data_IF_048159658096
#
_entry.id   IF_048159658096
#
_cell.length_a   1.000
_cell.length_b   1.000
_cell.length_c   1.000
_cell.angle_alpha   90.00
_cell.angle_beta   90.00
_cell.angle_gamma   90.00
#
_symmetry.space_group_name_H-M   'P 1'
#
loop_
_entity.id
_entity.type
_entity.pdbx_description
1 polymer ?
#
# COMPACT_ATOMS: atom_id res chain seq x y z
N UNK A 1 22.65 2.37 9.22
CA UNK A 1 22.30 1.06 9.45
C UNK A 1 22.09 -0.08 7.97
N UNK A 2 22.88 0.02 6.89
CA UNK A 2 22.34 -0.38 5.77
C UNK A 2 21.77 -2.02 5.43
N UNK A 3 22.31 -2.85 6.74
CA UNK A 3 22.38 -4.19 6.02
C UNK A 3 20.80 -4.41 5.71
N UNK A 4 20.15 -4.24 6.20
CA UNK A 4 18.69 -4.73 5.96
C UNK A 4 17.70 -4.61 4.70
N UNK A 5 18.15 -3.24 4.38
CA UNK A 5 17.94 -3.15 3.00
C UNK A 5 17.74 -3.62 1.88
N UNK A 6 19.77 -3.78 1.54
CA UNK A 6 20.59 -4.62 0.63
C UNK A 6 20.24 -6.48 0.86
N UNK A 7 19.98 -7.03 1.93
CA UNK A 7 19.14 -8.32 1.77
C UNK A 7 17.93 -8.50 1.20
N UNK A 8 16.90 -7.53 1.09
CA UNK A 8 15.79 -7.28 0.50
C UNK A 8 16.06 -7.02 -0.78
N UNK A 9 16.67 -6.64 -1.23
CA UNK A 9 17.03 -6.24 -2.60
C UNK A 9 17.44 -7.43 -3.03
N UNK A 10 18.68 -7.63 -2.90
CA UNK A 10 19.24 -9.40 -3.18
C UNK A 10 18.40 -10.49 -3.39
N UNK A 11 17.52 -10.06 -2.38
CA UNK A 11 17.11 -11.53 -2.20
C UNK A 11 15.64 -11.67 -3.07
N UNK A 12 15.16 -10.54 -3.71
CA UNK A 12 14.57 -10.23 -4.83
C UNK A 12 15.06 -10.74 -6.14
N UNK A 13 16.13 -9.84 -6.29
CA UNK A 13 17.17 -9.90 -7.89
C UNK A 13 17.14 -11.66 -7.67
N UNK A 14 17.62 -12.50 -6.98
CA UNK A 14 17.45 -13.71 -7.36
C UNK A 14 17.01 -14.66 -7.32
N UNK A 15 15.53 -14.25 -6.64
CA UNK A 15 14.47 -15.28 -6.42
C UNK A 15 13.42 -14.64 -6.98
N UNK A 16 13.50 -13.95 -8.34
CA UNK A 16 12.28 -13.15 -8.80
C UNK A 16 11.64 -14.11 -9.89
N UNK A 17 11.96 -15.55 -10.08
CA UNK A 17 11.20 -16.53 -11.43
C UNK A 17 10.59 -17.01 -10.17
N UNK A 18 10.74 -17.30 -9.28
CA UNK A 18 10.28 -17.91 -7.86
C UNK A 18 8.86 -17.30 -7.75
N UNK A 19 9.26 -16.46 -7.01
CA UNK A 19 8.30 -15.33 -6.77
C UNK A 19 7.20 -15.02 -7.47
N UNK A 20 7.62 -14.84 -8.67
CA UNK A 20 6.10 -14.47 -10.13
C UNK A 20 5.49 -16.15 -9.64
N UNK A 21 5.91 -17.26 -9.87
CA UNK A 21 5.24 -18.68 -9.62
C UNK A 21 4.43 -18.50 -8.40
N UNK A 22 5.16 -17.92 -7.06
CA UNK A 22 4.40 -18.40 -6.11
C UNK A 22 3.27 -17.12 -6.03
N UNK A 23 3.00 -15.83 -6.63
CA UNK A 23 2.06 -14.83 -6.60
C UNK A 23 1.16 -15.69 -7.30
N UNK A 24 1.65 -16.25 -9.08
CA UNK A 24 0.73 -16.45 -9.89
C UNK A 24 0.07 -17.94 -9.31
N UNK A 25 0.22 -18.27 -8.47
CA UNK A 25 -0.51 -20.39 -8.13
C UNK A 25 -1.72 -19.37 -6.88
N UNK A 26 -1.15 -18.49 -6.39
CA UNK A 26 -2.42 -17.74 -5.47
C UNK A 26 -3.18 -16.85 -5.84
N UNK A 27 -3.43 -16.64 -7.33
CA UNK A 27 -4.41 -16.20 -7.78
C UNK A 27 -4.76 -14.22 -7.16
N UNK A 28 -3.35 -13.93 -6.56
CA UNK A 28 -3.51 -12.84 -5.72
C UNK A 28 -4.03 -11.64 -6.19
N UNK A 29 -3.82 -11.37 -7.87
CA UNK A 29 -4.23 -10.23 -8.85
C UNK A 29 -5.37 -10.77 -8.73
N UNK A 30 -6.49 -11.36 -8.97
CA UNK A 30 -7.64 -11.90 -9.33
C UNK A 30 -8.40 -11.72 -7.85
N UNK A 31 -7.84 -12.02 -6.68
CA UNK A 31 -8.31 -12.14 -5.16
C UNK A 31 -8.09 -10.46 -5.24
N UNK A 32 -7.45 -9.57 -5.22
CA UNK A 32 -7.37 -8.55 -4.71
C UNK A 32 -8.16 -7.38 -6.23
N UNK A 33 -8.62 -7.90 -7.31
CA UNK A 33 -9.28 -6.92 -8.02
C UNK A 33 -10.78 -7.14 -7.82
N UNK A 34 -11.20 -8.58 -6.80
CA UNK A 34 -12.71 -8.93 -6.43
C UNK A 34 -13.18 -8.25 -5.35
N UNK A 35 -11.36 -7.83 -4.64
CA UNK A 35 -11.81 -6.94 -3.48
C UNK A 35 -12.22 -5.97 -3.37
N UNK A 36 -11.38 -5.03 -4.27
CA UNK A 36 -11.54 -4.00 -5.02
C UNK A 36 -13.18 -3.64 -5.31
N UNK A 37 -13.55 -4.47 -6.19
CA UNK A 37 -14.90 -4.34 -7.06
C UNK A 37 -16.28 -3.79 -5.72
N UNK A 38 -15.65 -5.00 -4.77
CA UNK A 38 -16.85 -5.26 -3.68
C UNK A 38 -16.55 -3.85 -2.22
N UNK A 39 -15.40 -3.33 -2.02
CA UNK A 39 -14.91 -2.13 -1.36
C UNK A 39 -15.57 -1.35 -0.87
N UNK A 40 -16.51 -0.98 -2.17
CA UNK A 40 -16.86 0.51 -2.53
C UNK A 40 -16.16 1.75 -2.54
N UNK A 41 -14.24 1.37 -2.44
CA UNK A 41 -13.67 2.54 -2.53
C UNK A 41 -13.08 2.87 -4.17
N UNK A 42 -13.56 2.11 -4.85
CA UNK A 42 -13.44 2.32 -6.49
C UNK A 42 -14.59 3.64 -6.60
N UNK A 43 -13.87 4.87 -7.45
CA UNK A 43 -14.85 5.81 -8.33
C UNK A 43 -14.31 6.29 -9.13
N UNK A 44 -14.48 7.31 -10.53
CA UNK A 44 -13.46 7.79 -11.37
C UNK A 44 -12.67 8.64 -10.94
N UNK A 45 -11.65 9.28 -11.79
CA UNK A 45 -10.47 9.85 -11.49
C UNK A 45 -10.23 9.95 -10.07
N UNK A 46 -10.02 8.48 -9.46
CA UNK A 46 -8.99 8.48 -8.78
C UNK A 46 -7.73 8.99 -8.65
N UNK A 47 -7.15 9.56 -7.80
CA UNK A 47 -5.67 9.58 -7.60
C UNK A 47 -4.69 7.99 -6.68
N UNK A 48 -4.29 7.52 -7.04
CA UNK A 48 -3.85 6.19 -6.52
C UNK A 48 -2.53 6.09 -6.09
N UNK A 49 -1.97 5.36 -5.40
CA UNK A 49 -0.46 5.03 -4.91
C UNK A 49 -0.36 3.55 -5.11
N UNK A 50 0.48 2.91 -5.16
CA UNK A 50 1.05 1.64 -5.57
C UNK A 50 1.89 1.06 -4.70
N UNK A 51 2.10 1.17 -3.31
CA UNK A 51 3.07 1.34 -2.50
C UNK A 51 3.41 -0.12 -2.29
N UNK A 52 5.13 -0.54 -2.78
CA UNK A 52 5.70 -1.58 -2.76
C UNK A 52 5.19 -1.86 -4.79
N UNK A 53 5.13 -1.61 -5.46
CA UNK A 53 4.41 -1.70 -6.38
C UNK A 53 5.16 -3.30 -7.12
N UNK A 54 6.21 -3.57 -6.94
CA UNK A 54 6.58 -4.43 -7.80
C UNK A 54 6.79 -4.94 -9.26
N UNK A 55 6.36 -5.86 -9.01
CA UNK A 55 5.79 -6.31 -10.66
C UNK A 55 4.49 -5.52 -11.06
N UNK A 56 4.10 -4.61 -10.21
CA UNK A 56 2.21 -4.35 -10.84
C UNK A 56 1.50 -4.92 -10.17
N UNK A 57 1.29 -6.03 -9.26
CA UNK A 57 0.11 -6.90 -9.24
C UNK A 57 -0.76 -5.77 -8.70
N UNK A 58 -0.45 -5.06 -7.82
CA UNK A 58 -1.83 -4.01 -7.30
C UNK A 58 -2.08 -3.15 -8.46
N UNK A 59 -1.61 -2.56 -9.16
CA UNK A 59 -1.88 -1.72 -9.89
C UNK A 59 -2.63 -2.64 -11.50
N UNK A 60 -2.04 -3.58 -11.34
CA UNK A 60 -3.17 -4.36 -12.42
C UNK A 60 -4.72 -5.00 -12.26
N UNK A 61 -4.39 -5.32 -10.72
CA UNK A 61 -5.91 -5.53 -10.52
C UNK A 61 -6.46 -4.41 -10.50
N UNK A 62 -6.29 -3.34 -9.58
CA UNK A 62 -7.25 -1.97 -9.76
C UNK A 62 -7.58 -1.66 -11.64
N UNK A 63 -6.56 -1.82 -12.26
CA UNK A 63 -7.23 -1.07 -13.65
C UNK A 63 -8.11 -1.82 -14.20
N UNK A 64 -8.02 -3.15 -13.66
CA UNK A 64 -9.16 -4.68 -13.84
C UNK A 64 -10.42 -4.28 -13.48
N UNK A 65 -10.05 -3.53 -12.08
CA UNK A 65 -11.18 -3.12 -11.39
C UNK A 65 -11.93 -2.26 -11.70
N UNK A 66 -11.61 -0.93 -12.27
CA UNK A 66 -11.83 -0.03 -12.61
C UNK A 66 -13.07 -0.16 -13.64
N UNK A 67 -11.87 -0.64 -15.07
CA UNK A 67 -12.49 -1.06 -16.46
C UNK A 67 -13.66 -2.07 -16.33
N UNK A 68 -13.83 -3.21 -15.44
CA UNK A 68 -15.15 -3.57 -15.22
C UNK A 68 -16.60 -2.67 -14.39
N UNK A 69 -16.06 -1.57 -14.67
CA UNK A 69 -16.48 -0.74 -13.22
C UNK A 69 -17.26 0.30 -14.51
N UNK A 70 -16.44 0.62 -15.83
CA UNK A 70 -16.55 1.48 -17.32
C UNK A 70 -15.84 3.17 -15.90
N UNK A 71 -14.68 3.00 -15.31
CA UNK A 71 -14.32 3.73 -14.59
C UNK A 71 -12.65 3.78 -15.00
N UNK A 72 -12.35 4.83 -14.99
CA UNK A 72 -10.74 5.45 -15.45
C UNK A 72 -10.07 6.39 -14.24
N UNK A 73 -8.83 6.03 -14.08
CA UNK A 73 -8.16 6.66 -12.90
C UNK A 73 -7.70 8.18 -13.13
N UNK A 74 -7.51 9.08 -12.58
CA UNK A 74 -6.76 10.22 -12.73
C UNK A 74 -5.59 10.43 -13.22
N UNK A 75 -4.53 8.75 -11.88
CA UNK A 75 -3.37 8.69 -12.12
C UNK A 75 -2.98 8.04 -11.40
N UNK A 76 -1.76 7.03 -11.57
CA UNK A 76 -1.30 5.77 -10.40
C UNK A 76 -0.53 6.00 -10.43
N UNK A 77 0.59 6.17 -9.46
CA UNK A 77 1.72 6.36 -9.44
C UNK A 77 2.22 5.54 -8.40
N UNK A 78 3.69 4.44 -8.76
CA UNK A 78 3.32 3.38 -7.77
C UNK A 78 5.31 3.38 -8.02
N UNK A 79 5.77 3.19 -6.41
CA UNK A 79 7.11 2.86 -5.99
C UNK A 79 7.59 1.66 -5.18
N UNK A 80 9.09 1.14 -5.59
CA UNK A 80 9.05 0.15 -5.14
C UNK A 80 11.01 0.23 -4.63
N UNK A 81 11.60 -0.41 -3.73
CA UNK A 81 12.70 -0.41 -3.62
C UNK A 81 13.68 -1.21 -4.37
N UNK A 82 13.11 -2.34 -4.60
CA UNK A 82 14.04 -2.63 -6.08
C UNK A 82 13.83 -2.57 -7.56
N UNK A 83 14.85 -1.45 -8.34
CA UNK A 83 14.86 -1.13 -9.72
C UNK A 83 14.57 -2.10 -10.32
N UNK A 84 15.11 -3.63 -10.11
CA UNK A 84 15.01 -4.16 -11.48
C UNK A 84 13.33 -5.01 -11.30
N UNK A 85 12.70 -4.74 -10.30
CA UNK A 85 11.21 -4.89 -10.30
C UNK A 85 10.79 -3.94 -11.00
N UNK A 86 10.91 -2.62 -10.87
CA UNK A 86 10.40 -1.78 -11.76
C UNK A 86 10.37 -1.50 -12.99
N UNK A 87 11.70 -1.95 -13.69
CA UNK A 87 11.75 -2.20 -14.87
C UNK A 87 10.98 -3.26 -15.75
N UNK A 88 11.11 -4.32 -14.65
CA UNK A 88 9.85 -5.18 -15.54
C UNK A 88 8.57 -5.04 -15.44
N UNK A 89 8.36 -4.14 -14.32
CA UNK A 89 6.65 -3.54 -14.03
C UNK A 89 6.79 -2.51 -15.56
N UNK A 90 7.54 -1.85 -15.96
CA UNK A 90 7.21 -0.65 -16.80
C UNK A 90 7.52 -1.52 -18.13
N UNK A 91 8.22 -2.69 -18.95
CA UNK A 91 8.29 -3.16 -19.76
C UNK A 91 6.88 -4.09 -19.64
N UNK A 92 5.79 -4.64 -18.85
CA UNK A 92 4.84 -5.11 -18.89
C UNK A 92 3.47 -3.67 -19.49
N UNK A 93 3.61 -2.64 -18.68
CA UNK A 93 2.99 -2.01 -19.37
C UNK A 93 2.74 -1.15 -20.41
N UNK A 94 4.49 -0.89 -21.06
CA UNK A 94 4.59 -1.14 -22.63
C UNK A 94 4.19 -1.64 -23.26
N UNK A 95 4.25 -3.39 -22.90
CA UNK A 95 3.93 -4.14 -23.70
C UNK A 95 1.90 -4.35 -23.67
N UNK A 96 1.68 -4.35 -22.69
CA UNK A 96 -0.09 -3.75 -22.71
C UNK A 96 -0.59 -2.38 -22.97
N UNK A 97 0.38 -1.71 -23.74
CA UNK A 97 0.26 -0.33 -24.15
C UNK A 97 -0.69 0.54 -23.20
N UNK A 98 -0.17 0.22 -21.90
CA UNK A 98 -1.26 0.77 -20.50
C UNK A 98 -0.16 2.54 -20.64
N UNK A 99 -0.51 3.50 -20.29
CA UNK A 99 -0.20 5.20 -20.11
C UNK A 99 -0.70 4.89 -18.88
N UNK A 100 -0.26 6.36 -18.12
CA UNK A 100 -0.61 6.69 -17.04
C UNK A 100 -0.19 6.41 -15.59
N UNK A 101 0.65 5.53 -15.95
CA UNK A 101 1.19 4.69 -14.26
C UNK A 101 2.98 5.36 -14.44
N UNK A 102 3.18 5.86 -13.63
CA UNK A 102 4.44 6.55 -13.13
C UNK A 102 5.00 5.74 -11.92
N UNK A 103 6.42 5.30 -12.66
CA UNK A 103 7.06 4.45 -11.79
C UNK A 103 8.28 4.66 -10.83
N UNK A 104 8.32 5.49 -9.67
CA UNK A 104 9.77 5.62 -9.13
C UNK A 104 10.60 4.63 -8.09
N UNK A 105 11.95 4.86 -8.18
CA UNK A 105 12.69 3.93 -7.13
C UNK A 105 12.57 4.68 -6.06
N UNK A 106 11.76 4.43 -4.76
CA UNK A 106 11.74 4.71 -3.30
C UNK A 106 11.56 3.66 -2.49
N UNK A 107 12.03 4.47 -0.91
CA UNK A 107 12.27 3.42 0.15
C UNK A 107 10.75 4.44 0.83
N UNK A 108 9.83 3.11 1.41
CA UNK A 108 9.12 3.96 2.18
C UNK A 108 9.10 4.70 3.22
N UNK A 109 10.15 4.32 4.16
CA UNK A 109 10.78 4.97 5.34
C UNK A 109 11.53 6.47 4.80
N UNK A 110 11.55 6.88 3.77
CA UNK A 110 11.82 7.90 3.09
C UNK A 110 11.65 8.60 1.79
N UNK A 111 10.21 8.56 1.89
CA UNK A 111 9.64 9.09 0.96
C UNK A 111 9.18 10.39 0.36
N UNK A 112 9.54 11.50 1.60
CA UNK A 112 9.72 12.79 1.67
C UNK A 112 10.76 13.05 0.77
N UNK A 113 12.22 12.40 0.97
CA UNK A 113 13.13 12.98 0.26
C UNK A 113 12.88 11.98 -1.52
N UNK A 114 12.83 10.78 -1.72
CA UNK A 114 12.62 10.14 -2.91
C UNK A 114 11.56 10.57 -3.66
N UNK A 115 10.16 10.82 -3.30
CA UNK A 115 9.31 11.27 -4.14
C UNK A 115 8.71 12.47 -4.11
N UNK A 116 9.11 13.20 -5.56
CA UNK A 116 8.36 14.24 -5.80
C UNK A 116 7.18 14.84 -4.78
N UNK A 117 7.34 16.02 -4.80
CA UNK A 117 6.73 16.76 -4.23
C UNK A 117 5.09 16.83 -4.79
N UNK A 118 5.13 16.84 -5.69
CA UNK A 118 3.65 16.39 -6.46
C UNK A 118 2.67 14.85 -6.28
N UNK A 119 3.67 14.10 -5.80
CA UNK A 119 3.10 12.75 -5.40
C UNK A 119 2.54 13.08 -4.05
N UNK A 120 1.60 13.01 -3.70
CA UNK A 120 0.69 13.48 -2.72
C UNK A 120 -0.77 13.62 -3.26
N UNK A 121 -1.33 13.34 -2.12
CA UNK A 121 -3.23 14.15 -2.06
C UNK A 121 -3.57 12.61 -2.75
N UNK A 122 -3.16 11.51 -2.60
CA UNK A 122 -3.54 10.60 -3.09
C UNK A 122 -5.07 9.91 -2.12
N UNK A 123 -6.37 9.36 -3.33
CA UNK A 123 -7.51 8.91 -2.59
C UNK A 123 -7.28 7.69 -2.37
N UNK A 124 -6.42 6.79 -2.39
CA UNK A 124 -6.57 4.84 -2.78
C UNK A 124 -4.40 5.01 -2.51
N UNK A 125 -4.39 4.90 -1.74
CA UNK A 125 -2.53 3.97 -1.22
C UNK A 125 -3.01 2.83 -1.13
N UNK A 126 -2.39 1.84 -2.35
CA UNK A 126 -2.28 0.24 -1.97
C UNK A 126 -1.04 -0.19 -1.53
N UNK A 127 -1.31 -1.11 -0.62
CA UNK A 127 0.20 -1.63 -0.17
C UNK A 127 0.42 -3.11 0.26
N UNK A 128 0.10 -3.95 -0.75
CA UNK A 128 0.20 -5.42 -0.99
C UNK A 128 1.30 -5.61 -0.76
N UNK A 129 1.85 -6.88 0.56
CA UNK A 129 3.27 -7.29 0.40
C UNK A 129 4.28 -7.00 0.16
N UNK A 130 4.15 -5.90 0.95
CA UNK A 130 5.20 -5.28 1.07
C UNK A 130 5.55 -4.32 2.57
N UNK A 131 5.12 -4.16 3.34
CA UNK A 131 4.47 -3.81 5.04
C UNK A 131 5.60 -4.69 5.18
N UNK A 132 5.62 -6.33 5.35
CA UNK A 132 6.02 -7.18 6.22
C UNK A 132 7.75 -7.28 6.32
N UNK A 133 8.24 -6.59 4.73
CA UNK A 133 9.46 -6.80 4.92
C UNK A 133 10.35 -5.52 5.04
N UNK A 134 9.10 -3.93 5.81
CA UNK A 134 9.65 -3.07 6.98
C UNK A 134 10.41 -3.58 8.33
N UNK A 135 11.34 -3.32 8.46
CA UNK A 135 11.25 -3.96 10.01
C UNK A 135 10.61 -3.34 10.77
N UNK A 136 9.74 -4.22 12.15
CA UNK A 136 8.64 -4.14 12.92
C UNK A 136 8.62 -2.71 13.56
N UNK A 137 9.85 -2.46 14.03
CA UNK A 137 10.11 -1.05 14.97
C UNK A 137 10.24 -0.06 14.08
N UNK A 138 10.03 -0.42 12.54
CA UNK A 138 9.64 1.10 11.93
C UNK A 138 8.29 0.64 10.91
N UNK A 139 7.70 -0.13 11.39
CA UNK A 139 6.72 -0.23 10.76
C UNK A 139 5.50 0.87 11.08
N UNK A 140 5.35 1.33 12.26
CA UNK A 140 4.75 2.70 11.88
C UNK A 140 4.73 4.13 11.46
N UNK A 141 6.30 4.47 11.33
CA UNK A 141 7.13 5.01 10.64
C UNK A 141 6.30 5.13 9.10
N UNK A 142 6.47 3.96 8.82
CA UNK A 142 5.94 3.45 7.79
C UNK A 142 4.59 4.31 7.39
N UNK A 143 3.94 3.30 8.01
CA UNK A 143 1.99 3.75 8.00
C UNK A 143 2.48 5.27 7.86
N UNK A 144 2.99 6.01 8.77
CA UNK A 144 2.51 7.18 9.53
C UNK A 144 2.56 7.98 7.99
N UNK A 145 4.10 7.14 7.03
CA UNK A 145 4.85 8.32 5.73
C UNK A 145 3.42 7.73 4.61
N UNK A 146 3.16 7.12 4.48
CA UNK A 146 2.14 6.40 3.57
C UNK A 146 0.62 7.99 3.69
N UNK A 147 0.52 7.44 5.28
CA UNK A 147 -1.11 8.52 5.70
C UNK A 147 -0.28 10.04 5.11
N UNK A 148 0.35 10.37 5.50
CA UNK A 148 0.87 11.71 5.16
C UNK A 148 0.57 12.14 3.38
N UNK A 149 0.60 11.22 2.49
CA UNK A 149 0.79 10.87 0.98
C UNK A 149 -0.99 10.86 0.79
N UNK A 150 -1.44 10.78 1.48
CA UNK A 150 -3.17 10.66 1.50
C UNK A 150 -4.01 12.21 1.53
N UNK A 151 -5.06 12.25 0.61
CA UNK A 151 -6.06 13.43 0.44
C UNK A 151 -6.47 13.09 1.68
N UNK A 152 -7.02 14.40 1.75
CA UNK A 152 -8.24 14.45 3.11
C UNK A 152 -9.34 13.50 3.23
N UNK A 153 -10.07 12.34 3.61
CA UNK A 153 -10.43 11.17 3.57
C UNK A 153 -9.87 9.89 3.05
N UNK A 154 -8.58 10.08 2.48
CA UNK A 154 -8.39 9.15 1.77
C UNK A 154 -8.24 7.87 2.11
N UNK A 155 -8.04 6.86 1.68
CA UNK A 155 -8.32 5.65 2.18
C UNK A 155 -6.48 5.09 1.80
N UNK A 156 -6.10 4.39 2.83
CA UNK A 156 -5.25 3.40 2.70
C UNK A 156 -5.66 1.91 2.76
N UNK A 157 -5.27 0.97 1.67
CA UNK A 157 -5.68 -0.64 2.18
C UNK A 157 -4.38 -1.05 1.62
N UNK A 158 -4.04 -2.05 3.08
CA UNK A 158 -3.24 -2.69 3.50
C UNK A 158 -3.46 -4.10 3.26
N UNK A 159 -2.70 -4.79 2.70
CA UNK A 159 -2.09 -6.64 3.02
C UNK A 159 -1.03 -7.08 3.07
N UNK A 160 -1.11 -7.38 4.24
CA UNK A 160 -0.24 -8.12 4.89
C UNK A 160 -0.25 -9.08 5.59
N UNK A 161 0.61 -10.08 5.38
CA UNK A 161 0.86 -11.29 5.94
C UNK A 161 0.63 -11.75 7.38
N UNK A 162 0.10 -12.66 7.44
CA UNK A 162 -1.08 -12.61 9.02
C UNK A 162 -0.05 -13.56 10.05
N UNK A 163 -0.15 -13.64 10.98
CA UNK A 163 0.40 -14.52 12.35
C UNK A 163 -0.45 -15.66 12.43
N UNK A 164 0.20 -16.85 11.50
CA UNK A 164 -0.05 -18.30 12.03
C UNK A 164 0.96 -19.37 11.74
N UNK A 165 0.60 -20.66 11.97
CA UNK A 165 1.78 -21.61 12.36
C UNK A 165 2.12 -22.24 10.72
N UNK A 166 0.77 -22.04 9.60
CA UNK A 166 1.20 -21.90 8.34
C UNK A 166 2.11 -21.05 7.80
N UNK A 167 2.08 -20.34 8.09
CA UNK A 167 3.04 -19.02 7.62
C UNK A 167 4.09 -18.77 8.30
N UNK A 168 3.85 -19.47 9.53
CA UNK A 168 5.68 -19.62 10.03
C UNK A 168 6.07 -20.51 9.41
N UNK A 169 5.80 -21.80 9.33
CA UNK A 169 6.73 -22.48 8.43
C UNK A 169 7.19 -21.52 7.12
N UNK A 170 6.15 -21.11 6.25
CA UNK A 170 6.29 -21.15 4.44
C UNK A 170 6.98 -19.76 4.77
N UNK A 171 7.11 -19.04 5.47
CA UNK A 171 7.59 -17.62 5.45
C UNK A 171 9.16 -17.30 5.96
N UNK A 172 8.77 -17.58 7.29
CA UNK A 172 9.86 -17.58 8.22
C UNK A 172 10.90 -18.44 7.99
N UNK A 173 11.05 -19.29 6.92
CA UNK A 173 12.29 -20.67 6.47
C UNK A 173 12.84 -19.45 5.13
N UNK A 174 11.51 -18.94 4.21
CA UNK A 174 12.02 -18.60 2.82
C UNK A 174 12.08 -17.47 2.83
N UNK A 175 11.33 -16.57 3.16
CA UNK A 175 11.10 -15.21 2.86
C UNK A 175 11.37 -14.07 3.85
N UNK A 176 11.88 -14.44 5.31
CA UNK A 176 12.09 -13.99 6.24
C UNK A 176 11.31 -12.08 6.15
N UNK A 177 10.31 -12.47 5.94
CA UNK A 177 9.31 -11.51 6.00
C UNK A 177 8.32 -11.66 7.44
N UNK A 178 7.71 -10.56 7.95
CA UNK A 178 7.24 -10.25 9.35
C UNK A 178 5.84 -10.70 9.50
N UNK A 179 5.05 -11.58 10.30
CA UNK A 179 4.08 -11.48 9.68
C UNK A 179 3.03 -11.17 11.38
N UNK A 180 2.15 -10.68 11.33
CA UNK A 180 1.28 -9.95 12.56
C UNK A 180 -0.27 -10.03 12.82
N UNK A 181 -0.44 -10.43 13.84
CA UNK A 181 -1.69 -10.61 14.09
C UNK A 181 -3.02 -9.36 14.56
N UNK A 182 -3.37 -9.30 14.62
CA UNK A 182 -4.92 -8.17 14.31
C UNK A 182 -4.52 -7.40 15.67
N UNK A 183 -4.28 -7.78 16.62
CA UNK A 183 -3.52 -6.97 17.89
C UNK A 183 -2.36 -5.82 17.59
N UNK A 184 -1.04 -6.71 17.01
CA UNK A 184 -0.20 -5.90 16.72
C UNK A 184 -0.23 -5.12 15.54
N UNK A 185 -1.39 -5.34 14.96
CA UNK A 185 -1.62 -3.94 13.80
C UNK A 185 -2.97 -3.09 14.47
N UNK A 186 -3.30 -3.00 15.31
CA UNK A 186 -4.44 -2.13 15.86
C UNK A 186 -3.40 -1.51 16.80
N UNK A 187 -2.81 -1.70 17.41
CA UNK A 187 -1.54 -0.76 18.47
C UNK A 187 -0.55 -0.28 17.54
N UNK A 188 -0.19 -0.99 15.83
CA UNK A 188 0.69 0.05 15.62
C UNK A 188 0.44 1.08 14.90
N UNK A 189 -1.06 0.86 14.28
CA UNK A 189 -2.17 1.62 13.40
C UNK A 189 -2.33 3.15 14.57
N UNK A 190 -2.26 2.50 15.92
CA UNK A 190 -2.80 3.47 16.41
C UNK A 190 -1.82 4.55 16.65
N UNK A 191 -0.41 4.73 16.73
CA UNK A 191 0.77 5.07 16.80
C UNK A 191 0.36 6.06 15.53
N UNK A 192 -0.23 5.92 14.85
CA UNK A 192 0.13 6.83 13.23
C UNK A 192 -1.13 8.07 13.14
N UNK A 193 -1.43 8.76 12.37
CA UNK A 193 -2.45 10.17 11.86
C UNK A 193 -3.45 8.93 11.78
N UNK A 194 -3.65 7.62 10.83
CA UNK A 194 -4.58 7.10 10.34
C UNK A 194 -6.14 6.63 11.53
N UNK A 195 -6.97 6.33 11.03
CA UNK A 195 -8.29 6.45 11.72
C UNK A 195 -8.87 5.49 10.98
N UNK A 196 -10.05 4.95 11.47
CA UNK A 196 -11.12 4.05 11.37
C UNK A 196 -10.84 2.70 10.27
N UNK A 197 -10.07 2.07 11.54
CA UNK A 197 -9.18 0.92 11.10
C UNK A 197 -10.32 -0.67 10.83
N UNK A 198 -10.28 -0.81 9.52
CA UNK A 198 -11.44 -1.83 9.54
C UNK A 198 -10.54 -3.41 8.90
N UNK A 199 -10.82 -4.36 9.62
CA UNK A 199 -10.08 -5.85 9.09
C UNK A 199 -11.33 -6.29 8.23
N UNK A 200 -11.18 -6.34 6.62
CA UNK A 200 -11.50 -6.78 5.43
C UNK A 200 -11.63 -8.16 5.75
N UNK A 201 -12.14 -8.57 4.50
CA UNK A 201 -11.79 -10.01 3.78
C UNK A 201 -12.09 -9.82 2.35
N UNK A 202 -10.85 -10.93 2.13
CA UNK A 202 -11.36 -11.47 0.72
C UNK A 202 -12.59 -12.26 0.58
N UNK A 203 -13.01 -12.11 -0.70
CA UNK A 203 -14.16 -13.06 -0.77
C UNK A 203 -14.01 -14.38 -0.79
N UNK A 204 -15.22 -15.29 -0.45
CA UNK A 204 -14.92 -16.96 0.21
C UNK A 204 -14.27 -17.76 -0.84
N UNK A 205 -14.36 -17.28 -2.27
CA UNK A 205 -14.05 -17.93 -3.12
C UNK A 205 -12.01 -18.09 -3.42
N UNK A 206 -11.56 -17.54 -2.19
CA UNK A 206 -10.32 -16.83 -2.07
C UNK A 206 -10.03 -16.80 -0.68
N UNK A 207 -10.23 -17.83 0.35
CA UNK A 207 -10.33 -18.22 1.76
C UNK A 207 -8.73 -18.59 1.92
N UNK A 208 -8.01 -19.35 1.01
CA UNK A 208 -6.59 -18.88 0.89
C UNK A 208 -5.86 -17.65 1.28
N UNK A 209 -6.29 -16.47 0.86
CA UNK A 209 -5.48 -15.54 1.08
C UNK A 209 -6.06 -14.69 2.34
N UNK A 210 -7.16 -15.44 2.92
CA UNK A 210 -7.67 -14.76 4.14
C UNK A 210 -7.05 -15.53 5.24
N UNK A 211 -6.52 -17.18 4.91
CA UNK A 211 -5.84 -17.86 5.97
C UNK A 211 -4.72 -16.95 5.55
N UNK A 212 -3.55 -16.55 4.96
CA UNK A 212 -2.26 -16.12 5.04
C UNK A 212 -2.32 -14.64 5.16
N UNK A 213 -3.33 -13.75 4.79
CA UNK A 213 -3.51 -12.20 5.17
C UNK A 213 -4.41 -11.58 6.03
N UNK A 214 -3.79 -10.81 6.23
CA UNK A 214 -5.28 -9.24 6.85
C UNK A 214 -5.14 -8.57 5.63
N UNK A 215 -6.23 -8.10 5.59
CA UNK A 215 -6.65 -6.82 4.79
C UNK A 215 -7.32 -5.90 5.58
N UNK A 216 -6.36 -4.58 5.90
CA UNK A 216 -6.46 -3.60 6.62
C UNK A 216 -7.02 -2.38 5.98
N UNK A 217 -8.07 -1.76 6.18
CA UNK A 217 -8.67 -0.44 5.68
C UNK A 217 -8.46 0.43 7.30
N UNK A 218 -8.03 1.77 6.36
CA UNK A 218 -7.69 2.68 7.17
C UNK A 218 -8.08 4.21 6.77
N UNK A 219 -8.46 5.15 7.27
CA UNK A 219 -8.66 6.61 6.69
C UNK A 219 -7.72 7.63 6.83
N UNK A 220 -7.55 9.02 6.27
CA UNK A 220 -6.59 10.19 6.77
C UNK A 220 -7.63 10.82 7.41
N UNK A 221 -7.54 10.96 9.15
CA UNK A 221 -8.04 12.21 9.78
C UNK A 221 -8.15 13.35 8.42
N UNK A 222 -9.53 14.04 8.78
CA UNK A 222 -9.91 15.62 8.67
C UNK A 222 -8.92 15.87 9.40
N UNK A 223 -7.90 17.11 8.88
CA UNK A 223 -7.22 18.11 9.57
C UNK A 223 -8.11 19.20 10.30
N UNK A 224 -8.65 18.90 10.98
CA UNK A 224 -9.35 19.99 12.04
C UNK A 224 -8.52 21.41 12.00
N UNK A 225 -8.88 22.14 10.98
CA UNK A 225 -8.74 23.64 11.05
C UNK A 225 -8.96 24.43 11.69
N UNK A 226 -7.85 24.36 13.03
CA UNK A 226 -8.60 25.53 14.11
C UNK A 226 -9.26 26.74 13.28
N UNK A 227 -9.97 26.83 13.30
CA UNK A 227 -11.10 28.13 13.12
C UNK A 227 -9.85 29.24 14.42
N UNK A 228 -9.09 29.30 13.84
CA UNK A 228 -8.81 30.93 14.54
C UNK A 228 -9.97 31.96 14.69
N UNK A 229 -10.61 32.59 15.08
CA UNK A 229 -11.84 33.27 15.56
C UNK A 229 -11.13 34.44 15.35
N UNK A 230 -11.85 35.52 14.54
CA UNK A 230 -11.58 36.37 14.49
C UNK A 230 -11.02 37.74 15.93
N UNK A 231 -9.99 38.06 15.76
CA UNK A 231 -9.11 38.67 16.94
C UNK A 231 -10.36 39.12 17.91
N UNK A 232 -10.42 39.58 18.71
CA UNK A 232 -10.65 40.70 19.81
C UNK A 232 -10.26 41.73 19.52
N UNK A 233 -11.00 42.71 18.40
CA UNK A 233 -10.61 44.23 19.03
C UNK A 233 -10.78 44.89 20.69
N UNK A 234 -9.84 45.19 20.66
CA UNK A 234 -9.56 45.75 21.94
C UNK A 234 -10.35 46.79 21.86
N UNK A 235 -11.43 47.31 22.51
CA UNK A 235 -12.13 48.50 22.73
C UNK A 235 -11.31 49.49 23.86
N UNK A 236 -10.35 50.06 23.38
CA UNK A 236 -9.52 51.01 24.20
C UNK A 236 -10.70 52.47 24.36
N UNK A 237 -10.57 52.42 25.75
CA UNK A 237 -11.81 53.32 26.24
C UNK A 237 -11.28 54.87 27.04
N UNK A 238 -10.77 55.55 25.98
CA UNK A 238 -10.59 57.01 27.10
C UNK A 238 -11.33 57.66 26.92
#
# INVERSE_FOLDING_TARGET
MPSHTLGVQRLYTKKLTTYRRFISFFRSREALRTLLERSGLLRPSLRILDAGAGFGTATFAVLDALRRQNMEPETIDGFDLTRAMLARFQAELDSRGIIGVHLTQANVLELDQQLPSSCGNYDLILSASMLEYVATRDLSKALSALGARLAPQGTLLVVITRKNWITKILIEWWWQAARYSRRELRETFAATGLRDLIFSRFPARYFWQNFSNHVVVATRAESVQEITGPGEESISMT
#
